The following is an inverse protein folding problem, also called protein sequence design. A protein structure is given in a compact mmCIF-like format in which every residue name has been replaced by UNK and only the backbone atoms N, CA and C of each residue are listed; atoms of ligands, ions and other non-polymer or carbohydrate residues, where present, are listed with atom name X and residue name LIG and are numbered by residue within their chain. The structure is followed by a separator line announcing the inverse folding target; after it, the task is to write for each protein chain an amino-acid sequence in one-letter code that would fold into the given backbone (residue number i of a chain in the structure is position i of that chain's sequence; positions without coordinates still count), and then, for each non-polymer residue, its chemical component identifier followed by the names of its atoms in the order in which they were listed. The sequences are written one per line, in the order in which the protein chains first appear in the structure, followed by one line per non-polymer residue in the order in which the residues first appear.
data_IF_652711512293
#
_entry.id   IF_652711512293
#
_cell.length_a   1.000
_cell.length_b   1.000
_cell.length_c   1.000
_cell.angle_alpha   90.00
_cell.angle_beta   90.00
_cell.angle_gamma   90.00
#
_symmetry.space_group_name_H-M   'P 1'
#
loop_
_entity.id
_entity.type
_entity.pdbx_description
1 polymer ?
#
# COMPACT_ATOMS: atom_id res chain seq x y z
N UNK A 1 -20.84 21.02 4.63
CA UNK A 1 -20.90 19.74 4.59
C UNK A 1 -19.71 18.72 4.56
N UNK A 2 -20.13 18.36 6.29
CA UNK A 2 -19.35 17.22 6.62
C UNK A 2 -19.25 15.75 5.92
N UNK A 3 -18.95 15.42 5.03
CA UNK A 3 -18.88 14.47 4.17
C UNK A 3 -17.84 13.88 5.37
N UNK A 4 -18.29 12.96 6.22
CA UNK A 4 -17.85 11.72 6.51
C UNK A 4 -17.44 10.63 5.48
N UNK A 5 -16.75 10.70 5.03
CA UNK A 5 -16.27 9.35 4.31
C UNK A 5 -16.13 8.28 5.12
N UNK A 6 -16.01 7.07 4.22
CA UNK A 6 -15.88 5.94 5.32
C UNK A 6 -14.38 5.94 5.38
N UNK A 7 -13.58 7.26 6.27
CA UNK A 7 -13.10 8.52 5.10
C UNK A 7 -11.68 8.19 5.15
N UNK A 8 -10.95 6.77 5.37
CA UNK A 8 -9.53 6.34 5.57
C UNK A 8 -9.28 6.74 7.20
N UNK A 9 -10.03 7.62 8.08
CA UNK A 9 -10.05 7.33 9.89
C UNK A 9 -9.86 5.67 10.23
N UNK A 10 -11.20 5.14 9.07
CA UNK A 10 -11.49 3.97 9.57
C UNK A 10 -10.22 2.88 9.43
N UNK A 11 -10.07 3.07 8.03
CA UNK A 11 -8.89 2.09 7.83
C UNK A 11 -7.63 2.45 8.92
N UNK A 12 -6.89 3.51 8.74
CA UNK A 12 -5.77 3.85 10.02
C UNK A 12 -6.08 3.18 11.32
N UNK A 13 -7.41 3.09 11.67
CA UNK A 13 -7.55 2.69 13.22
C UNK A 13 -7.87 1.41 13.13
N UNK A 14 -8.37 0.53 12.04
CA UNK A 14 -8.85 -0.93 12.10
C UNK A 14 -7.16 -1.49 11.56
N UNK A 15 -6.76 -1.26 10.67
CA UNK A 15 -5.51 -1.85 10.15
C UNK A 15 -4.41 -1.06 10.89
N UNK A 16 -3.86 -0.33 11.77
CA UNK A 16 -2.91 0.38 12.40
C UNK A 16 -1.81 0.55 11.55
N UNK A 17 -2.57 2.01 10.71
CA UNK A 17 -1.74 2.66 9.59
C UNK A 17 -2.19 3.68 9.86
N UNK A 18 -1.47 4.35 10.81
CA UNK A 18 -1.77 5.88 11.11
C UNK A 18 -1.13 7.02 10.23
N UNK A 19 -0.27 6.77 9.54
CA UNK A 19 -0.01 7.78 8.66
C UNK A 19 -0.45 7.98 6.95
N UNK A 20 -1.79 6.99 7.10
CA UNK A 20 -2.47 6.87 5.72
C UNK A 20 -3.46 8.52 5.95
N UNK A 21 -3.12 9.05 4.55
CA UNK A 21 -3.93 10.17 4.72
C UNK A 21 -4.60 10.60 2.88
N UNK A 22 -5.11 11.08 2.86
CA UNK A 22 -5.32 11.45 1.34
C UNK A 22 -4.69 12.09 0.54
N UNK A 23 -4.49 12.30 -0.69
CA UNK A 23 -3.15 12.76 -1.85
C UNK A 23 -1.48 11.87 -0.79
N UNK A 24 -1.46 10.77 -0.14
CA UNK A 24 -0.20 10.40 0.27
C UNK A 24 0.38 9.21 -1.15
N UNK A 25 1.36 9.55 -0.96
CA UNK A 25 2.03 8.35 -2.29
C UNK A 25 1.96 7.60 -2.26
N UNK A 26 1.97 6.19 -2.95
CA UNK A 26 1.88 4.65 -2.88
C UNK A 26 2.04 4.26 -4.25
N UNK A 27 2.39 2.96 -3.75
CA UNK A 27 2.88 1.76 -5.07
C UNK A 27 1.96 0.50 -4.35
N UNK A 28 0.83 -0.17 -5.19
CA UNK A 28 0.73 -1.11 -5.10
C UNK A 28 0.83 -1.98 -6.19
N UNK A 29 1.32 -2.96 -5.96
CA UNK A 29 1.36 -4.16 -6.96
C UNK A 29 2.61 -3.51 -8.01
N UNK A 30 3.44 -2.80 -7.67
CA UNK A 30 4.22 -2.74 -8.68
C UNK A 30 4.14 -1.25 -9.50
N UNK A 31 2.84 -0.74 -9.07
CA UNK A 31 1.95 0.48 -9.51
C UNK A 31 1.86 1.71 -8.75
N UNK A 32 2.51 2.90 -9.57
CA UNK A 32 2.38 4.25 -8.65
C UNK A 32 1.18 4.77 -9.06
N UNK A 33 0.63 5.31 -7.56
CA UNK A 33 -0.07 6.22 -7.13
C UNK A 33 -0.20 6.82 -6.53
N UNK A 34 -1.16 7.44 -5.97
CA UNK A 34 -2.32 8.27 -4.86
C UNK A 34 -3.08 7.81 -4.44
N UNK A 35 -3.58 8.01 -3.03
CA UNK A 35 -4.65 7.54 -2.03
C UNK A 35 -5.89 8.31 -2.23
N UNK A 36 -6.97 7.79 -2.62
CA UNK A 36 -7.95 8.88 -2.87
C UNK A 36 -9.20 9.03 -1.97
N UNK A 37 -9.33 7.40 -1.00
CA UNK A 37 -10.09 7.82 0.24
C UNK A 37 -10.18 5.75 0.82
N UNK A 38 -10.70 6.25 1.75
CA UNK A 38 -11.00 4.24 2.39
C UNK A 38 -12.52 3.86 1.78
N UNK A 39 -12.53 2.83 2.37
CA UNK A 39 -14.06 2.44 2.17
C UNK A 39 -14.51 1.25 3.47
N UNK A 40 -15.84 0.97 3.40
CA UNK A 40 -16.02 -0.08 4.62
C UNK A 40 -15.95 -1.13 4.41
N UNK A 41 -15.20 -1.85 3.55
CA UNK A 41 -14.41 -2.86 3.27
C UNK A 41 -12.95 -2.76 4.33
N UNK A 42 -13.03 -1.51 4.31
CA UNK A 42 -11.04 -0.99 5.44
C UNK A 42 -9.86 -1.20 4.22
N UNK A 43 -10.33 -1.02 2.73
CA UNK A 43 -9.72 -0.61 1.69
C UNK A 43 -9.73 0.50 1.48
N UNK A 44 -8.12 0.90 0.54
CA UNK A 44 -7.99 2.21 0.18
C UNK A 44 -8.47 2.38 -1.32
N UNK A 45 -8.78 3.15 -2.31
CA UNK A 45 -8.76 3.84 -3.68
C UNK A 45 -8.05 4.42 -3.84
N UNK A 46 -6.97 3.89 -4.98
CA UNK A 46 -5.42 4.59 -5.28
C UNK A 46 -6.29 4.88 -7.00
N UNK A 47 -5.81 6.31 -7.30
CA UNK A 47 -5.57 6.29 -8.36
C UNK A 47 -4.27 6.60 -8.66
N UNK A 48 -4.29 5.25 -9.95
CA UNK A 48 -2.60 4.91 -10.48
C UNK A 48 -2.63 6.28 -11.04
N UNK A 49 -1.64 6.99 -11.66
CA UNK A 49 -0.45 7.70 -12.28
C UNK A 49 -0.77 7.69 -14.01
N UNK A 50 -1.36 6.05 -14.12
CA UNK A 50 -1.65 5.67 -15.51
C UNK A 50 -3.34 5.80 -15.77
N UNK A 51 -3.75 6.58 -14.86
CA UNK A 51 -5.13 6.26 -15.11
C UNK A 51 -6.23 7.62 -14.93
N UNK A 52 -7.15 7.80 -14.76
CA UNK A 52 -8.18 8.83 -14.57
C UNK A 52 -9.24 8.49 -13.71
N UNK A 53 -8.89 7.16 -13.01
CA UNK A 53 -10.14 6.53 -12.44
C UNK A 53 -9.42 6.16 -11.24
N UNK A 54 -10.08 6.20 -9.34
CA UNK A 54 -9.42 4.99 -8.40
C UNK A 54 -9.87 3.64 -8.53
N UNK A 55 -9.09 2.98 -7.90
CA UNK A 55 -9.30 1.42 -7.86
C UNK A 55 -8.58 0.85 -6.55
N UNK A 56 -9.61 0.14 -6.01
CA UNK A 56 -9.80 -0.74 -4.67
C UNK A 56 -8.71 -2.12 -4.49
N UNK A 57 -8.35 -1.42 -3.48
CA UNK A 57 -6.71 -1.69 -3.14
C UNK A 57 -7.04 -2.01 -1.84
N UNK A 58 -6.06 -3.22 -1.54
CA UNK A 58 -5.92 -4.18 -0.12
C UNK A 58 -4.64 -3.00 0.69
N UNK A 59 -5.10 -2.29 1.79
CA UNK A 59 -4.04 -1.29 2.00
C UNK A 59 -2.35 -1.65 2.64
N UNK A 60 -2.08 -3.04 2.79
CA UNK A 60 -1.39 -3.63 2.91
C UNK A 60 -0.50 -4.93 2.50
N UNK A 61 -1.66 -5.21 1.36
CA UNK A 61 -0.85 -6.27 0.26
C UNK A 61 0.09 -5.74 -0.88
N UNK A 62 1.52 -6.37 -1.07
CA UNK A 62 2.10 -5.62 -2.40
C UNK A 62 2.09 -4.10 -2.51
N UNK A 63 2.34 -3.51 -0.90
CA UNK A 63 2.04 -1.80 -0.93
C UNK A 63 3.01 -1.33 -0.27
N UNK A 64 3.11 -0.36 -0.82
CA UNK A 64 4.18 0.87 -0.06
C UNK A 64 3.77 2.12 -0.60
N UNK A 65 4.45 3.17 0.90
CA UNK A 65 3.97 4.40 0.90
C UNK A 65 5.13 4.98 1.17
N UNK A 66 4.87 6.23 0.86
CA UNK A 66 6.07 7.39 0.79
C UNK A 66 5.93 8.82 1.54
N UNK A 67 6.60 9.24 1.88
CA UNK A 67 6.39 10.56 2.50
C UNK A 67 6.72 11.39 1.23
N UNK A 68 6.76 12.78 1.30
CA UNK A 68 7.06 14.01 0.12
C UNK A 68 8.12 13.95 0.01
N UNK A 69 9.35 13.75 0.61
CA UNK A 69 10.45 13.39 0.37
C UNK A 69 11.07 12.30 -1.15
N UNK A 70 10.03 10.83 -1.24
CA UNK A 70 10.00 10.04 -1.82
C UNK A 70 10.81 8.86 -1.19
N UNK A 71 10.61 8.98 0.41
CA UNK A 71 11.32 8.15 1.30
C UNK A 71 10.14 7.47 1.69
N UNK A 72 10.18 5.76 1.91
CA UNK A 72 9.51 4.49 2.45
C UNK A 72 8.93 4.85 3.50
N UNK A 73 8.19 4.98 3.87
CA UNK A 73 7.47 5.02 5.50
C UNK A 73 6.98 3.51 6.01
N UNK A 74 6.31 2.96 5.16
CA UNK A 74 5.94 1.43 5.39
C UNK A 74 5.98 0.40 3.80
N UNK A 75 6.23 -0.56 4.61
CA UNK A 75 6.48 -1.74 3.08
C UNK A 75 5.56 -3.25 3.55
N UNK A 76 4.95 -3.03 2.83
CA UNK A 76 4.01 -4.86 2.94
C UNK A 76 4.19 -5.50 2.01
N UNK A 77 5.31 -5.50 0.98
CA UNK A 77 5.45 -6.43 -0.23
C UNK A 77 6.08 -7.49 0.75
N UNK A 78 5.45 -9.05 0.13
CA UNK A 78 6.47 -9.79 0.39
C UNK A 78 7.87 -9.89 0.09
N UNK A 79 8.90 -10.06 0.53
CA UNK A 79 10.11 -10.16 0.39
C UNK A 79 10.50 -11.14 -0.60
N UNK A 80 10.98 -10.87 -1.45
CA UNK A 80 11.37 -11.70 -2.56
C UNK A 80 11.90 -12.72 -2.58
N UNK A 81 11.58 -14.01 -1.04
CA UNK A 81 12.23 -14.91 -0.20
C UNK A 81 12.13 -15.76 -1.43
N UNK A 82 13.01 -16.02 -2.83
CA UNK A 82 13.71 -17.18 -3.14
C UNK A 82 14.94 -16.95 -1.89
N UNK A 83 14.89 -18.08 -1.05
CA UNK A 83 16.67 -18.47 -1.00
C UNK A 83 17.11 -18.90 -2.05
N UNK A 84 18.09 -17.72 -1.83
CA UNK A 84 19.39 -18.36 -2.36
C UNK A 84 20.29 -19.93 -1.77
N UNK A 85 19.31 -21.03 -2.08
CA UNK A 85 19.76 -22.58 -2.28
C UNK A 85 21.63 -22.13 -2.18
N UNK A 86 22.23 -21.93 -1.33
CA UNK A 86 23.48 -22.13 -1.15
C UNK A 86 23.92 -23.29 -0.78
N UNK A 87 24.53 -24.34 -1.50
CA UNK A 87 25.03 -25.03 -0.84
C UNK A 87 24.04 -26.69 -0.47
N UNK A 88 23.43 -27.32 -0.98
CA UNK A 88 23.87 -28.77 -1.28
C UNK A 88 24.74 -29.21 -2.25
N UNK A 89 25.99 -29.27 -1.27
CA UNK A 89 27.24 -29.74 -1.45
C UNK A 89 27.14 -31.24 -1.28
N UNK A 90 26.93 -32.41 -2.96
CA UNK A 90 26.97 -33.55 -2.45
C UNK A 90 28.34 -33.95 -2.67
N UNK A 91 29.03 -34.29 -1.64
CA UNK A 91 30.40 -34.83 -1.74
C UNK A 91 30.13 -35.95 -1.73
N UNK A 92 30.78 -36.66 -2.75
CA UNK A 92 31.13 -38.26 -3.03
C UNK A 92 30.18 -39.32 -3.03
#
# INVERSE_FOLDING_TARGET
MNMEVISLQNVKEKRSIAFLKHGIRGEVNGRMGIVTSGNDSLNINVRYDSNNFSQNCHPQWETRYFDKDGDVIADYRKESGYEQFDGAKFFK
#
